data_IF_518146979033
#
_entry.id   IF_518146979033
#
_cell.length_a   1.000
_cell.length_b   1.000
_cell.length_c   1.000
_cell.angle_alpha   90.00
_cell.angle_beta   90.00
_cell.angle_gamma   90.00
#
_symmetry.space_group_name_H-M   'P 1'
#
loop_
_entity.id
_entity.type
_entity.pdbx_description
1 polymer ?
#
# COMPACT_ATOMS: atom_id res chain seq x y z
N UNK A 1 45.18 -21.54 33.64
CA UNK A 1 44.78 -20.61 32.50
C UNK A 1 43.79 -19.77 32.73
N UNK A 2 43.32 -18.69 32.90
CA UNK A 2 41.72 -18.43 32.59
C UNK A 2 41.59 -17.82 31.51
N UNK A 3 41.09 -18.97 30.76
CA UNK A 3 40.62 -18.06 29.10
C UNK A 3 39.14 -16.64 29.54
N UNK A 4 40.57 -15.65 29.70
CA UNK A 4 39.57 -14.73 29.44
C UNK A 4 38.67 -14.04 28.08
N UNK A 5 37.44 -14.44 28.60
CA UNK A 5 36.18 -14.02 27.26
C UNK A 5 36.46 -12.51 27.11
N UNK A 6 37.06 -12.68 25.81
CA UNK A 6 37.75 -11.18 25.39
C UNK A 6 36.00 -10.42 25.56
N UNK A 7 35.80 -9.31 26.11
CA UNK A 7 34.27 -8.55 26.31
C UNK A 7 34.02 -8.24 25.14
N UNK A 8 33.08 -8.78 24.09
CA UNK A 8 32.72 -7.96 23.05
C UNK A 8 32.75 -6.65 23.28
N UNK A 9 33.43 -5.94 22.28
CA UNK A 9 34.07 -4.62 21.67
C UNK A 9 32.18 -3.79 21.36
N UNK A 10 31.83 -3.43 22.58
CA UNK A 10 30.08 -2.87 21.63
C UNK A 10 30.10 -1.97 21.19
N UNK A 11 30.14 -1.91 19.82
CA UNK A 11 29.86 -1.20 18.42
C UNK A 11 29.29 -0.22 19.35
N UNK A 12 29.51 0.82 18.90
CA UNK A 12 28.47 2.06 19.52
C UNK A 12 27.50 1.87 17.94
N UNK A 13 26.11 2.47 18.89
CA UNK A 13 25.44 3.18 18.03
C UNK A 13 25.51 3.75 16.67
N UNK A 14 25.19 3.11 15.50
CA UNK A 14 25.64 3.82 14.06
C UNK A 14 24.01 4.42 13.74
N UNK A 15 24.38 5.12 12.66
CA UNK A 15 23.11 6.01 12.17
C UNK A 15 23.35 5.30 10.85
N UNK A 16 22.03 5.22 10.40
CA UNK A 16 21.51 4.56 8.97
C UNK A 16 20.55 5.70 8.11
N UNK A 17 20.77 5.94 7.04
CA UNK A 17 19.87 6.65 6.19
C UNK A 17 18.73 5.32 5.40
N UNK A 18 17.49 5.90 5.77
CA UNK A 18 16.70 5.28 5.07
C UNK A 18 16.06 5.67 3.63
N UNK A 19 16.39 4.89 2.64
CA UNK A 19 16.27 5.43 1.27
C UNK A 19 14.97 4.60 0.87
N UNK A 20 13.87 5.36 0.29
CA UNK A 20 12.73 5.14 -0.50
C UNK A 20 12.87 4.29 -1.54
N UNK A 21 12.50 3.23 -2.34
CA UNK A 21 11.86 2.24 -3.12
C UNK A 21 12.62 3.33 -4.74
N UNK A 22 13.19 2.66 -5.72
CA UNK A 22 13.46 3.10 -6.85
C UNK A 22 12.06 4.39 -7.33
N UNK A 23 11.18 3.40 -7.10
CA UNK A 23 10.00 4.21 -7.84
C UNK A 23 10.13 5.51 -7.08
N UNK A 24 10.01 6.23 -5.89
CA UNK A 24 10.41 7.30 -5.46
C UNK A 24 11.64 7.72 -5.50
N UNK A 25 12.41 7.55 -6.36
CA UNK A 25 13.38 8.26 -6.92
C UNK A 25 14.80 7.77 -5.40
N UNK A 26 14.40 7.45 -4.78
CA UNK A 26 15.27 6.86 -3.68
C UNK A 26 15.31 8.26 -2.33
N UNK A 27 14.61 8.86 -2.70
CA UNK A 27 14.30 10.14 -1.58
C UNK A 27 14.40 9.91 -0.19
N UNK A 28 15.63 10.35 0.42
CA UNK A 28 15.68 10.19 1.62
C UNK A 28 14.57 10.47 2.80
N UNK A 29 14.03 9.36 3.47
CA UNK A 29 13.06 9.20 4.19
C UNK A 29 13.29 9.36 5.88
N UNK A 30 14.46 9.72 6.03
CA UNK A 30 15.04 9.99 7.65
C UNK A 30 16.45 9.07 8.20
N UNK A 31 16.58 9.55 9.40
CA UNK A 31 17.70 8.21 9.57
C UNK A 31 17.46 7.37 10.72
N UNK A 32 17.46 6.08 11.17
CA UNK A 32 17.88 5.39 12.20
C UNK A 32 18.94 4.57 12.91
N UNK A 33 19.00 4.71 14.21
CA UNK A 33 19.80 4.38 14.81
C UNK A 33 19.92 3.03 15.43
N UNK A 34 21.38 2.13 15.00
CA UNK A 34 20.97 0.50 15.73
C UNK A 34 22.29 0.36 15.98
N UNK A 35 22.29 -0.07 16.85
CA UNK A 35 24.04 -1.28 17.18
C UNK A 35 24.21 -1.95 16.19
N UNK A 36 23.25 -3.20 15.35
CA UNK A 36 23.71 -4.21 14.74
C UNK A 36 22.85 -3.98 13.15
N UNK A 37 23.56 -3.79 12.57
CA UNK A 37 22.27 -3.53 11.24
C UNK A 37 21.03 -4.31 10.98
N UNK A 38 21.11 -5.88 11.68
CA UNK A 38 19.70 -7.05 11.88
C UNK A 38 18.57 -6.24 12.68
N UNK A 39 19.36 -4.94 13.52
CA UNK A 39 17.79 -4.55 14.44
C UNK A 39 17.38 -3.53 13.35
N UNK A 40 17.89 -3.61 12.02
CA UNK A 40 17.18 -2.01 11.61
C UNK A 40 16.01 -2.83 10.09
N UNK A 41 16.28 -3.99 10.06
CA UNK A 41 15.70 -4.98 9.20
C UNK A 41 13.97 -5.09 9.94
N UNK A 42 13.11 -4.78 9.13
CA UNK A 42 11.78 -4.48 9.45
C UNK A 42 11.13 -3.77 10.33
N UNK A 43 11.64 -2.30 11.00
CA UNK A 43 11.32 -1.35 11.17
C UNK A 43 10.39 -0.71 9.62
N UNK A 44 9.37 -0.06 10.77
CA UNK A 44 8.34 0.77 9.71
C UNK A 44 8.97 2.45 9.34
N UNK A 45 8.44 2.80 8.60
CA UNK A 45 8.95 4.31 8.28
C UNK A 45 7.99 5.34 7.79
N UNK A 46 7.00 5.88 8.05
CA UNK A 46 5.95 6.79 7.53
C UNK A 46 6.17 8.28 7.23
N UNK A 47 5.97 8.37 6.22
CA UNK A 47 6.11 9.85 5.71
C UNK A 47 4.99 10.33 4.84
N UNK A 48 4.98 11.79 4.32
CA UNK A 48 3.76 12.32 3.30
C UNK A 48 4.44 12.13 2.34
N UNK A 49 3.18 12.47 1.23
CA UNK A 49 4.10 12.21 0.00
C UNK A 49 4.75 13.55 -0.54
N UNK A 50 4.05 14.81 0.11
CA UNK A 50 4.49 16.26 0.59
C UNK A 50 6.01 16.44 0.83
N UNK A 51 6.83 15.42 1.78
CA UNK A 51 7.89 15.27 2.31
C UNK A 51 8.71 14.88 1.07
N UNK A 52 8.34 13.75 0.49
CA UNK A 52 8.67 13.38 -0.73
C UNK A 52 8.85 14.24 -1.91
N UNK A 53 8.21 14.69 -2.61
CA UNK A 53 8.01 15.80 -3.55
C UNK A 53 8.62 17.03 -3.27
N UNK A 54 8.34 17.55 -2.08
CA UNK A 54 8.14 19.23 -1.92
C UNK A 54 6.77 19.85 -2.00
N UNK A 55 6.00 19.14 -2.32
CA UNK A 55 4.84 19.42 -2.16
C UNK A 55 3.70 19.79 -1.37
N UNK A 56 3.57 20.54 -0.41
CA UNK A 56 2.91 20.36 0.59
C UNK A 56 1.04 20.17 0.65
N UNK A 57 0.98 20.69 -0.76
CA UNK A 57 0.06 20.16 -1.45
C UNK A 57 -0.83 19.27 -1.13
N UNK A 58 0.07 17.91 -0.66
CA UNK A 58 0.24 16.18 -0.93
C UNK A 58 0.10 15.82 0.38
N UNK A 59 0.41 16.92 1.42
CA UNK A 59 0.38 16.47 2.72
C UNK A 59 -0.67 15.28 3.79
N UNK A 60 -1.71 15.54 2.54
CA UNK A 60 -3.14 14.75 2.87
C UNK A 60 -2.55 13.02 2.67
N UNK A 61 -1.34 12.93 1.68
CA UNK A 61 -1.19 11.14 1.46
C UNK A 61 -0.10 10.99 2.43
N UNK A 62 -0.54 10.06 2.90
CA UNK A 62 0.61 9.33 3.92
C UNK A 62 1.03 7.86 3.31
N UNK A 63 2.63 7.71 3.29
CA UNK A 63 3.20 6.58 2.43
C UNK A 63 3.90 5.44 3.88
N UNK A 64 3.95 4.47 3.77
CA UNK A 64 4.40 3.59 4.94
C UNK A 64 5.36 2.49 4.33
N UNK A 65 6.25 2.62 4.84
CA UNK A 65 7.80 1.83 4.03
C UNK A 65 8.17 1.02 5.21
N UNK A 66 8.60 -0.27 4.45
CA UNK A 66 9.23 -1.31 5.97
C UNK A 66 10.39 -1.27 5.28
N UNK A 67 11.88 -1.71 6.60
CA UNK A 67 13.11 -1.63 5.60
C UNK A 67 13.47 -2.76 5.25
N UNK A 68 13.41 -3.70 4.49
CA UNK A 68 13.78 -5.07 3.95
C UNK A 68 15.49 -5.42 3.82
N UNK A 69 16.25 -4.15 3.69
CA UNK A 69 17.80 -4.92 3.61
C UNK A 69 18.70 -3.55 4.02
N UNK A 70 19.29 -3.66 4.38
CA UNK A 70 20.20 -3.03 4.97
C UNK A 70 22.34 -2.83 4.37
N UNK A 71 22.71 -1.62 3.73
CA UNK A 71 23.78 -1.70 3.69
C UNK A 71 25.09 -1.28 4.51
N UNK A 72 25.90 -0.62 4.12
CA UNK A 72 26.90 -0.17 5.04
C UNK A 72 26.44 0.82 5.94
N UNK A 73 25.59 2.10 5.36
CA UNK A 73 25.36 2.87 6.00
C UNK A 73 24.09 3.26 5.52
N UNK A 74 23.37 2.95 4.54
CA UNK A 74 21.67 2.57 4.08
C UNK A 74 21.08 1.83 4.22
N UNK A 75 19.48 2.30 4.41
CA UNK A 75 18.88 1.02 4.94
C UNK A 75 17.59 1.23 3.84
N UNK A 76 17.75 0.15 2.81
CA UNK A 76 16.77 0.00 1.47
C UNK A 76 15.18 -0.60 2.18
N UNK A 77 14.11 0.33 1.79
CA UNK A 77 12.90 0.06 1.65
C UNK A 77 12.17 -0.52 0.48
N UNK A 78 10.90 -1.18 0.92
CA UNK A 78 9.60 -1.40 0.16
C UNK A 78 8.39 -1.09 0.70
N UNK A 79 8.00 -0.74 -0.11
CA UNK A 79 6.60 0.45 -0.10
C UNK A 79 5.48 -0.84 0.29
N UNK A 80 4.84 -0.42 1.53
CA UNK A 80 3.83 -1.80 2.12
C UNK A 80 2.21 -0.76 1.93
N UNK A 81 2.11 0.37 2.49
CA UNK A 81 0.79 0.95 2.31
C UNK A 81 0.61 2.59 1.88
N UNK A 82 -0.04 2.81 1.25
CA UNK A 82 -0.66 4.28 0.82
C UNK A 82 -2.27 4.42 1.71
N UNK A 83 -2.10 5.67 2.52
CA UNK A 83 -3.36 5.93 3.04
C UNK A 83 -3.51 7.82 3.19
N UNK A 84 -4.76 7.57 3.03
CA UNK A 84 -4.91 8.83 3.50
C UNK A 84 -5.02 9.55 4.81
N UNK A 85 -4.99 11.07 4.92
CA UNK A 85 -4.67 11.06 6.33
C UNK A 85 -6.12 11.63 7.31
N UNK A 86 -6.49 10.66 8.39
CA UNK A 86 -8.08 11.05 8.65
C UNK A 86 -8.60 12.48 8.76
N UNK A 87 -7.97 13.49 8.68
CA UNK A 87 -8.45 14.74 8.60
C UNK A 87 -9.37 15.23 8.10
N UNK A 88 -8.13 14.57 6.30
CA UNK A 88 -8.29 14.76 5.22
C UNK A 88 -10.04 14.12 4.76
N UNK A 89 -9.78 12.74 5.06
CA UNK A 89 -10.96 11.80 4.70
C UNK A 89 -12.03 12.27 5.42
N UNK A 90 -11.93 12.98 6.69
CA UNK A 90 -13.50 13.61 7.86
C UNK A 90 -13.90 15.14 7.14
N UNK A 91 -12.62 15.79 6.43
CA UNK A 91 -13.37 16.42 5.70
C UNK A 91 -14.18 16.46 4.73
N UNK A 92 -13.94 15.67 4.05
CA UNK A 92 -14.87 15.18 2.80
C UNK A 92 -16.29 14.59 3.19
N UNK A 93 -16.21 14.07 3.94
CA UNK A 93 -17.29 13.28 4.81
C UNK A 93 -18.58 15.05 4.82
N UNK A 94 -19.64 15.45 4.00
CA UNK A 94 -20.94 16.01 4.43
C UNK A 94 -21.83 15.59 4.92
N UNK A 95 -22.46 16.58 5.76
CA UNK A 95 -24.15 15.83 5.86
C UNK A 95 -25.04 16.14 4.59
N UNK A 96 -25.40 14.98 4.40
CA UNK A 96 -26.74 15.55 3.46
C UNK A 96 -25.72 14.33 2.33
N UNK A 97 -25.01 14.41 1.76
CA UNK A 97 -24.05 13.36 0.76
C UNK A 97 -23.98 12.22 1.59
N UNK A 98 -23.70 11.11 0.74
CA UNK A 98 -23.51 9.94 0.91
C UNK A 98 -22.17 9.61 0.51
N UNK A 99 -21.44 8.47 1.32
CA UNK A 99 -20.09 8.21 1.20
C UNK A 99 -19.87 6.81 0.58
N UNK A 100 -19.91 6.18 -0.40
CA UNK A 100 -19.57 4.98 -1.06
C UNK A 100 -18.31 4.65 -0.71
N UNK A 101 -18.32 3.96 0.02
CA UNK A 101 -17.45 2.84 0.39
C UNK A 101 -17.13 1.75 -0.06
N UNK A 102 -15.28 0.80 -0.39
CA UNK A 102 -15.86 -0.44 -1.41
C UNK A 102 -13.73 -0.83 -0.61
N UNK A 103 -13.77 -1.79 -0.57
CA UNK A 103 -12.73 -2.48 0.29
C UNK A 103 -12.12 -3.88 -1.14
N UNK A 104 -11.37 -3.95 -1.96
CA UNK A 104 -11.38 -5.04 -2.88
C UNK A 104 -9.86 -5.35 -2.81
N UNK A 105 -9.93 -6.89 -2.92
CA UNK A 105 -8.16 -7.16 -2.70
C UNK A 105 -7.88 -7.88 -4.67
N UNK A 106 -7.11 -7.23 -5.28
CA UNK A 106 -6.77 -7.72 -6.17
C UNK A 106 -5.15 -8.33 -6.62
N UNK A 107 -5.03 -8.86 -7.60
CA UNK A 107 -3.54 -9.55 -8.40
C UNK A 107 -3.12 -8.70 -9.06
N UNK A 108 -2.20 -8.42 -9.31
CA UNK A 108 -1.68 -7.66 -10.12
C UNK A 108 -0.43 -8.25 -10.86
N UNK A 109 0.00 -7.96 -12.30
CA UNK A 109 0.67 -8.87 -13.16
C UNK A 109 1.88 -9.22 -12.68
N UNK A 110 2.42 -8.53 -11.94
CA UNK A 110 3.88 -9.39 -11.20
C UNK A 110 3.58 -10.17 -9.83
N UNK A 111 2.34 -11.15 -10.01
CA UNK A 111 1.66 -11.56 -9.01
C UNK A 111 1.97 -10.77 -7.09
N UNK A 112 1.55 -9.71 -7.47
CA UNK A 112 1.32 -9.33 -5.95
C UNK A 112 -0.27 -9.43 -5.51
N UNK A 113 -0.39 -9.67 -3.91
CA UNK A 113 -1.92 -9.73 -3.62
C UNK A 113 -1.92 -7.92 -3.09
N UNK A 114 -2.35 -7.32 -3.82
CA UNK A 114 -2.72 -5.82 -3.22
C UNK A 114 -4.58 -5.38 -2.42
N UNK A 115 -4.85 -4.81 -1.76
CA UNK A 115 -6.06 -4.30 -0.65
C UNK A 115 -6.12 -2.87 -1.61
N UNK A 116 -7.06 -2.52 -2.20
CA UNK A 116 -7.69 -0.97 -2.85
C UNK A 116 -8.99 -1.01 -2.06
N UNK A 117 -8.73 0.39 -1.93
CA UNK A 117 -10.18 0.64 -0.94
C UNK A 117 -10.67 2.35 -1.87
N UNK A 118 -10.65 2.22 -2.59
CA UNK A 118 -11.89 3.55 -3.35
C UNK A 118 -12.83 4.21 -2.30
N UNK A 119 -12.69 5.20 -2.70
CA UNK A 119 -14.48 6.01 -1.80
C UNK A 119 -14.54 7.28 -2.91
N UNK A 120 -15.85 7.01 -2.86
CA UNK A 120 -16.90 8.53 -3.53
C UNK A 120 -17.34 9.04 -2.60
N UNK A 121 -17.64 10.58 -2.74
CA UNK A 121 -18.34 11.24 -2.04
C UNK A 121 -19.03 12.21 -3.29
N UNK A 122 -20.55 11.74 -3.00
CA UNK A 122 -21.35 12.29 -3.69
C UNK A 122 -21.83 13.67 -3.49
N UNK A 123 -22.60 14.58 -4.31
CA UNK A 123 -23.13 15.99 -4.03
C UNK A 123 -24.14 15.73 -3.24
N UNK A 124 -24.96 15.11 -3.09
CA UNK A 124 -26.33 14.30 -2.37
C UNK A 124 -26.63 13.42 -2.34
N UNK A 125 -27.43 12.79 -1.24
CA UNK A 125 -27.62 11.65 -1.00
C UNK A 125 -28.44 10.85 -1.84
N UNK A 126 -27.44 9.66 -2.46
CA UNK A 126 -27.56 9.02 -3.20
C UNK A 126 -28.74 7.30 -2.76
N UNK A 127 -29.26 7.12 -3.14
CA UNK A 127 -30.09 6.23 -3.32
C UNK A 127 -29.24 4.76 -3.66
N UNK A 128 -29.66 3.22 -2.70
CA UNK A 128 -28.66 2.33 -2.59
C UNK A 128 -28.58 1.56 -4.11
N UNK A 129 -29.19 1.85 -4.84
CA UNK A 129 -29.40 1.25 -6.32
C UNK A 129 -28.04 2.08 -6.76
N UNK A 130 -28.11 3.15 -6.33
CA UNK A 130 -27.19 4.18 -7.21
C UNK A 130 -25.92 4.25 -7.01
N UNK A 131 -25.58 4.07 -5.10
CA UNK A 131 -25.02 3.55 -4.60
C UNK A 131 -24.07 2.27 -5.07
N UNK A 132 -24.55 1.09 -5.54
CA UNK A 132 -24.47 0.15 -5.93
C UNK A 132 -23.81 -0.36 -7.36
N UNK A 133 -24.40 1.02 -8.03
CA UNK A 133 -24.09 0.70 -9.37
C UNK A 133 -22.13 1.52 -9.45
N UNK A 134 -22.32 2.61 -8.22
CA UNK A 134 -20.96 3.13 -8.44
C UNK A 134 -20.16 2.00 -7.92
N UNK A 135 -20.27 1.35 -6.88
CA UNK A 135 -18.82 0.14 -6.89
C UNK A 135 -19.01 -0.49 -7.34
N UNK A 136 -19.84 -1.09 -8.44
CA UNK A 136 -19.80 -2.21 -9.70
C UNK A 136 -18.63 -1.05 -10.50
N UNK A 137 -18.67 0.21 -10.67
CA UNK A 137 -17.74 0.91 -11.73
C UNK A 137 -16.78 0.91 -10.89
N UNK A 138 -16.46 0.78 -9.87
CA UNK A 138 -15.11 1.00 -9.08
C UNK A 138 -14.41 -0.05 -9.07
N UNK A 139 -15.32 -1.54 -8.83
CA UNK A 139 -14.61 -2.57 -8.87
C UNK A 139 -13.95 -2.94 -10.12
N UNK A 140 -14.46 -2.88 -11.31
CA UNK A 140 -14.75 -3.35 -13.03
C UNK A 140 -12.95 -2.04 -13.40
N UNK A 141 -12.83 -1.35 -12.88
CA UNK A 141 -12.21 -0.16 -13.17
C UNK A 141 -10.48 -0.22 -12.48
N UNK A 142 -10.69 -0.94 -10.98
CA UNK A 142 -9.78 -1.32 -10.22
C UNK A 142 -8.95 -2.76 -10.29
N UNK A 143 -10.53 -3.50 -11.02
CA UNK A 143 -9.61 -5.41 -11.19
C UNK A 143 -9.15 -4.83 -13.08
N UNK A 144 -9.36 -4.39 -13.64
CA UNK A 144 -9.01 -3.81 -14.93
C UNK A 144 -7.75 -3.40 -14.78
N UNK A 145 -7.40 -2.35 -14.03
CA UNK A 145 -5.93 -1.18 -13.52
C UNK A 145 -4.87 -2.16 -13.25
N UNK A 146 -5.37 -3.64 -12.07
CA UNK A 146 -4.76 -4.39 -11.99
C UNK A 146 -4.18 -5.27 -12.49
N UNK A 147 -4.91 -6.21 -13.83
CA UNK A 147 -4.76 -7.19 -14.57
C UNK A 147 -4.21 -6.23 -15.94
N UNK A 148 -3.77 -4.84 -15.83
CA UNK A 148 -2.94 -3.77 -16.66
C UNK A 148 -1.78 -3.98 -16.34
N UNK A 149 -1.28 -3.75 -14.95
CA UNK A 149 -0.07 -2.91 -14.58
C UNK A 149 0.61 -3.67 -13.65
N UNK A 150 1.83 -3.57 -13.60
CA UNK A 150 2.93 -4.37 -12.46
C UNK A 150 2.26 -3.26 -10.98
N UNK A 151 2.59 -3.96 -9.92
CA UNK A 151 2.61 -3.61 -8.15
C UNK A 151 3.42 -1.67 -8.42
N UNK A 152 4.57 -1.32 -8.77
CA UNK A 152 5.09 -0.13 -8.93
C UNK A 152 4.32 0.71 -9.68
N UNK A 153 3.67 0.67 -10.95
CA UNK A 153 2.95 1.26 -11.58
C UNK A 153 1.33 1.42 -11.38
N UNK A 154 0.97 0.60 -10.79
CA UNK A 154 -0.56 0.60 -10.06
C UNK A 154 -0.07 1.48 -8.56
N UNK A 155 0.81 1.23 -7.80
CA UNK A 155 1.12 2.15 -7.01
C UNK A 155 0.82 3.71 -7.13
N UNK A 156 1.87 3.78 -8.59
CA UNK A 156 1.98 5.11 -9.32
C UNK A 156 0.80 5.52 -9.37
N UNK A 157 -0.21 4.79 -10.07
CA UNK A 157 -1.31 5.69 -10.85
C UNK A 157 -2.38 5.70 -9.80
N UNK A 158 -2.27 5.38 -8.40
CA UNK A 158 -2.74 6.09 -7.40
C UNK A 158 -2.70 6.90 -6.41
N UNK A 159 -1.07 6.81 -6.42
CA UNK A 159 -0.69 8.13 -5.62
C UNK A 159 -0.74 9.38 -6.22
N UNK A 160 -0.85 9.33 -7.78
CA UNK A 160 -1.11 10.19 -8.65
C UNK A 160 -2.56 10.80 -9.05
N UNK A 161 -3.01 9.69 -8.75
CA UNK A 161 -4.76 10.22 -8.63
C UNK A 161 -5.43 9.78 -10.11
N UNK A 162 -4.29 8.95 -11.02
CA UNK A 162 -5.16 8.85 -12.07
C UNK A 162 -6.30 7.55 -12.39
N UNK A 163 -5.92 6.51 -11.28
CA UNK A 163 -7.31 5.64 -10.25
C UNK A 163 -8.04 6.42 -10.16
N UNK A 164 -8.59 7.64 -9.56
CA UNK A 164 -9.58 8.01 -8.73
C UNK A 164 -10.42 8.79 -10.06
N UNK A 165 -9.36 9.32 -10.96
CA UNK A 165 -10.01 10.45 -11.92
C UNK A 165 -10.35 9.37 -12.76
N UNK A 166 -9.82 8.22 -12.85
CA UNK A 166 -10.58 7.35 -13.77
C UNK A 166 -11.95 6.97 -13.71
N UNK A 167 -12.42 6.31 -12.25
CA UNK A 167 -13.33 6.59 -11.56
C UNK A 167 -14.27 7.55 -11.57
N UNK A 168 -13.82 8.42 -11.02
CA UNK A 168 -14.88 9.66 -11.37
C UNK A 168 -15.18 9.99 -12.91
N UNK A 169 -14.21 9.71 -13.48
CA UNK A 169 -14.87 9.68 -15.15
C UNK A 169 -16.25 8.99 -15.42
N UNK A 170 -16.37 7.62 -15.08
CA UNK A 170 -17.26 6.51 -15.07
C UNK A 170 -18.50 7.29 -14.29
N UNK A 171 -18.69 7.04 -12.99
CA UNK A 171 -19.33 7.26 -12.14
C UNK A 171 -20.04 8.43 -12.01
N UNK A 172 -19.23 9.56 -12.41
CA UNK A 172 -20.34 10.61 -12.61
C UNK A 172 -21.56 10.77 -13.73
N UNK A 173 -21.52 9.72 -14.37
CA UNK A 173 -23.03 9.68 -15.36
C UNK A 173 -23.78 8.69 -14.75
N UNK A 174 -23.54 7.88 -13.50
CA UNK A 174 -24.47 7.54 -12.53
C UNK A 174 -25.34 8.34 -11.44
N UNK A 175 -24.29 9.29 -11.18
CA UNK A 175 -24.91 10.33 -10.21
C UNK A 175 -23.61 11.24 -9.99
N UNK A 176 -23.88 12.66 -9.95
CA UNK A 176 -23.05 13.77 -9.28
C UNK A 176 -21.97 13.33 -8.49
N UNK A 177 -20.99 13.51 -8.71
CA UNK A 177 -19.90 12.70 -7.49
C UNK A 177 -19.54 14.49 -7.29
N UNK A 178 -18.70 14.77 -6.09
CA UNK A 178 -17.83 15.86 -5.31
C UNK A 178 -16.32 15.34 -5.98
N UNK A 179 -16.48 14.40 -5.47
CA UNK A 179 -14.33 13.69 -5.41
C UNK A 179 -14.68 12.17 -5.15
N UNK A 180 -13.93 11.65 -6.35
CA UNK A 180 -13.40 10.21 -5.49
C UNK A 180 -12.09 10.16 -5.20
N UNK A 181 -11.61 9.55 -4.42
CA UNK A 181 -10.09 8.83 -4.00
C UNK A 181 -9.84 8.17 -3.56
N UNK A 182 -8.72 7.12 -3.44
CA UNK A 182 -8.13 5.57 -3.00
C UNK A 182 -7.85 5.99 -1.68
N UNK A 183 -8.73 5.38 -0.64
CA UNK A 183 -8.38 5.83 1.08
C UNK A 183 -7.26 5.14 1.69
N UNK A 184 -7.64 3.63 0.89
CA UNK A 184 -5.83 3.24 1.28
C UNK A 184 -5.25 2.23 0.19
N UNK A 185 -4.55 1.42 -0.04
CA UNK A 185 -3.70 1.25 -0.88
C UNK A 185 -2.66 0.40 0.60
N UNK A 186 -2.91 -1.39 0.49
CA UNK A 186 -2.02 -1.90 1.05
C UNK A 186 -1.44 -3.37 0.60
N UNK A 187 -0.33 -3.90 0.79
CA UNK A 187 0.27 -4.79 0.03
C UNK A 187 0.05 -6.40 1.50
N UNK A 188 -1.15 -7.15 1.10
CA UNK A 188 -1.09 -8.14 1.58
C UNK A 188 -0.14 -9.71 1.67
N UNK A 189 0.09 -9.87 0.51
CA UNK A 189 1.13 -11.02 0.22
C UNK A 189 1.95 -10.61 -1.13
N UNK A 190 3.27 -10.68 -0.83
CA UNK A 190 4.55 -10.94 -2.03
C UNK A 190 4.20 -12.32 -3.08
N UNK A 191 4.58 -12.19 -4.22
CA UNK A 191 4.40 -13.37 -5.40
C UNK A 191 5.31 -14.16 -4.59
N UNK A 192 6.39 -14.33 -3.76
CA UNK A 192 7.13 -15.57 -2.83
C UNK A 192 6.20 -16.24 -1.86
N UNK A 193 5.15 -15.62 -1.70
CA UNK A 193 4.14 -15.80 -0.47
C UNK A 193 2.94 -16.61 -1.32
N UNK A 194 2.26 -15.69 -2.12
CA UNK A 194 1.44 -16.32 -3.25
C UNK A 194 1.56 -17.91 -3.64
N UNK A 195 2.90 -18.03 -4.05
CA UNK A 195 3.06 -19.26 -4.98
C UNK A 195 3.22 -20.19 -3.94
N UNK A 196 4.11 -20.12 -2.27
CA UNK A 196 3.77 -21.21 -1.24
C UNK A 196 2.63 -21.46 -1.04
N UNK A 197 1.92 -20.30 -0.84
CA UNK A 197 0.38 -20.62 -0.57
C UNK A 197 -0.11 -21.33 -2.03
N UNK A 198 -0.02 -21.30 -3.01
CA UNK A 198 -0.77 -21.87 -4.02
C UNK A 198 -0.12 -23.50 -3.84
N UNK A 199 1.28 -23.85 -3.57
CA UNK A 199 1.92 -24.73 -3.52
C UNK A 199 1.09 -26.14 -2.16
N UNK A 200 1.15 -25.13 -1.28
CA UNK A 200 0.67 -25.77 -0.11
C UNK A 200 -0.97 -25.82 -0.21
N UNK A 201 -1.78 -25.16 -0.94
CA UNK A 201 -3.13 -25.57 -1.28
C UNK A 201 -3.03 -26.86 -2.12
N UNK A 202 -2.16 -27.07 -3.32
CA UNK A 202 -2.73 -28.24 -3.84
C UNK A 202 -1.92 -29.09 -3.34
N UNK A 203 -0.91 -29.70 -2.56
CA UNK A 203 -0.62 -30.88 -1.94
C UNK A 203 -1.56 -31.26 -0.51
N UNK A 204 -2.78 -30.30 -0.83
CA UNK A 204 -3.85 -30.47 0.74
C UNK A 204 -4.94 -31.13 -0.08
N UNK A 205 -5.09 -30.34 -1.62
CA UNK A 205 -6.29 -31.14 -2.59
C UNK A 205 -5.32 -32.81 -2.98
N UNK A 206 -4.42 -33.31 -2.96
CA UNK A 206 -4.00 -34.49 -3.42
C UNK A 206 -4.07 -35.45 -2.14
N UNK A 207 -3.56 -34.82 -1.04
CA UNK A 207 -4.15 -35.96 0.52
C UNK A 207 -5.70 -36.00 0.19
N UNK A 208 -6.61 -35.23 0.16
CA UNK A 208 -7.68 -35.31 0.86
C UNK A 208 -8.56 -36.17 -0.83
N UNK A 209 -7.73 -36.59 -1.78
CA UNK A 209 -7.93 -37.42 -3.23
C UNK A 209 -7.73 -38.96 -2.59
N UNK A 210 -6.40 -39.08 -1.97
CA UNK A 210 -6.23 -40.17 -1.70
C UNK A 210 -6.66 -41.08 -0.38
N UNK A 211 -7.53 -40.15 0.17
CA UNK A 211 -8.98 -41.05 1.20
C UNK A 211 -9.68 -41.39 0.88
N UNK A 212 -10.40 -41.24 -0.37
CA UNK A 212 -11.45 -41.67 -0.94
C UNK A 212 -11.25 -43.03 -1.99
N UNK A 213 -10.25 -44.05 -1.76
CA UNK A 213 -9.86 -45.36 -2.48
C UNK A 213 -10.25 -46.24 -1.22
#
# INVERSE_FOLDING_TARGET
>A
MSERSVSRQRQGKRWYTVLAPEQFDRAELGETMAEEPEQVVGRTVETTLGEITGDQGQDNIKLIFKITDVGSDAAYTEFIQHELTRDYLRSMVRRGASKVDLHITVRTTDDYRVRVSPVAFTTKKADRSQEQAIRQIMIDLVEEAAEERAFAELVDSVVEGRLSSAIYGEAKTIYPLRRVEVQKLSLEARPEEIAAEEEASVDVADDDVAVDE
#
